data_IF_752738695766
#
_entry.id   IF_752738695766
#
_cell.length_a   1.000
_cell.length_b   1.000
_cell.length_c   1.000
_cell.angle_alpha   90.00
_cell.angle_beta   90.00
_cell.angle_gamma   90.00
#
_symmetry.space_group_name_H-M   'P 1'
#
loop_
_entity.id
_entity.type
_entity.pdbx_description
1 polymer ?
#
# COMPACT_ATOMS: atom_id res chain seq x y z
N UNK A 1 -16.61 -6.73 8.61
CA UNK A 1 -16.73 -5.52 8.14
C UNK A 1 -15.98 -4.74 7.65
N UNK A 2 -15.70 -4.38 6.50
CA UNK A 2 -14.56 -3.69 5.49
C UNK A 2 -14.36 -2.18 5.03
N UNK A 3 -13.33 -2.02 6.21
CA UNK A 3 -13.65 -0.31 6.66
C UNK A 3 -12.75 0.32 5.31
N UNK A 4 -12.65 2.01 5.44
CA UNK A 4 -11.54 2.47 4.44
C UNK A 4 -10.07 2.39 4.26
N UNK A 5 -9.51 1.07 5.35
CA UNK A 5 -8.33 0.70 5.24
C UNK A 5 -8.03 0.13 4.25
N UNK A 6 -6.86 0.07 3.41
CA UNK A 6 -6.50 -0.04 2.41
C UNK A 6 -5.16 -0.64 2.67
N UNK A 7 -4.73 -1.78 1.89
CA UNK A 7 -2.77 -1.71 1.73
C UNK A 7 -2.21 -2.17 0.42
N UNK A 8 -1.09 -1.47 0.26
CA UNK A 8 -0.62 -2.18 -0.75
C UNK A 8 0.46 -3.31 -0.69
N UNK A 9 0.63 -4.06 -1.25
CA UNK A 9 1.83 -5.29 -1.50
C UNK A 9 2.68 -5.16 -2.30
N UNK A 10 3.87 -4.59 -1.39
CA UNK A 10 5.07 -4.70 -2.27
C UNK A 10 5.79 -5.74 -2.62
N UNK A 11 5.48 -6.87 -2.09
CA UNK A 11 5.59 -8.31 -2.59
C UNK A 11 4.45 -9.29 -2.58
N UNK A 12 4.61 -10.32 -3.54
CA UNK A 12 3.38 -11.42 -3.73
C UNK A 12 2.95 -11.97 -2.56
N UNK A 13 1.92 -11.69 -1.97
CA UNK A 13 1.42 -12.39 -0.27
C UNK A 13 0.55 -13.79 -0.73
N UNK A 14 1.35 -14.34 -1.11
CA UNK A 14 0.36 -15.93 -1.00
C UNK A 14 -0.37 -16.29 -0.45
N UNK A 15 0.02 -15.81 0.71
CA UNK A 15 -0.73 -15.77 2.43
C UNK A 15 -2.26 -15.07 2.73
N UNK A 16 -2.44 -14.17 1.51
CA UNK A 16 -3.65 -13.39 1.78
C UNK A 16 -4.44 -13.84 0.29
N UNK A 17 -3.72 -14.95 -0.49
CA UNK A 17 -5.44 -15.09 -1.18
C UNK A 17 -6.42 -16.03 -0.81
N UNK A 18 -7.62 -15.60 -1.03
CA UNK A 18 -8.72 -16.01 -0.24
C UNK A 18 -9.18 -15.48 0.97
N UNK A 19 -8.15 -14.66 1.71
CA UNK A 19 -8.69 -14.03 2.76
C UNK A 19 -9.04 -12.30 2.92
N UNK A 20 -8.17 -11.56 1.48
CA UNK A 20 -8.50 -10.36 1.16
C UNK A 20 -8.80 -10.32 -0.02
N UNK A 21 -9.85 -9.43 -0.02
CA UNK A 21 -10.64 -8.93 -1.58
C UNK A 21 -9.19 -8.10 -2.22
N UNK A 22 -8.63 -8.67 -3.47
CA UNK A 22 -7.94 -7.73 -4.04
C UNK A 22 -8.84 -6.87 -5.35
N UNK A 23 -8.93 -5.46 -5.21
CA UNK A 23 -9.67 -4.52 -5.46
C UNK A 23 -9.13 -3.73 -7.30
N UNK A 24 -7.56 -3.76 -7.18
CA UNK A 24 -6.75 -3.44 -8.41
C UNK A 24 -5.52 -3.71 -8.08
N UNK A 25 -4.63 -3.11 -9.20
CA UNK A 25 -3.16 -3.23 -9.27
C UNK A 25 -2.67 -1.62 -9.02
N UNK A 26 -1.80 -1.62 -8.42
CA UNK A 26 -1.03 -0.31 -8.82
C UNK A 26 -0.64 -0.08 -10.34
N UNK A 27 -0.51 1.17 -10.58
CA UNK A 27 -0.01 1.30 -12.29
C UNK A 27 1.34 1.05 -12.14
N UNK A 28 2.25 1.09 -13.30
CA UNK A 28 3.83 0.85 -13.09
C UNK A 28 4.67 1.67 -12.77
N UNK A 29 3.82 3.07 -12.21
CA UNK A 29 5.05 3.71 -11.12
C UNK A 29 5.31 2.96 -10.02
N UNK A 30 6.10 2.17 -9.94
CA UNK A 30 5.99 1.32 -8.43
C UNK A 30 7.36 2.47 -7.65
N UNK A 31 7.73 3.72 -8.39
CA UNK A 31 8.70 4.43 -7.65
C UNK A 31 8.12 5.35 -6.12
N UNK A 32 7.15 5.79 -6.43
CA UNK A 32 6.20 6.06 -5.24
C UNK A 32 5.94 5.50 -4.41
N UNK A 33 5.81 3.86 -4.80
CA UNK A 33 5.29 2.91 -3.62
C UNK A 33 6.74 2.29 -2.71
N UNK A 34 7.88 2.37 -3.83
CA UNK A 34 9.50 1.81 -3.11
C UNK A 34 9.36 3.32 -2.27
N UNK A 35 9.77 4.38 -2.52
CA UNK A 35 9.99 5.27 -1.45
C UNK A 35 9.77 5.16 -0.33
N UNK A 36 8.06 5.00 -0.39
CA UNK A 36 7.13 4.96 1.12
C UNK A 36 7.38 3.80 2.18
N UNK A 37 8.13 2.86 1.18
CA UNK A 37 8.53 1.33 1.67
C UNK A 37 9.94 1.69 2.30
N UNK A 38 10.84 2.62 1.77
CA UNK A 38 12.07 2.53 2.11
C UNK A 38 12.06 3.51 3.18
N UNK A 39 10.84 4.19 3.65
CA UNK A 39 10.56 5.25 4.73
C UNK A 39 9.87 4.39 6.10
N UNK A 40 9.69 3.01 5.51
CA UNK A 40 8.67 1.79 6.76
C UNK A 40 10.15 0.99 7.81
N UNK A 41 9.66 0.51 8.55
CA UNK A 41 10.43 -0.16 9.32
C UNK A 41 9.86 -1.27 9.75
N UNK A 42 10.63 -2.46 10.22
CA UNK A 42 10.50 -3.70 10.33
C UNK A 42 8.73 -3.97 11.47
N UNK A 43 8.81 -2.56 12.29
CA UNK A 43 7.44 -2.74 13.16
C UNK A 43 5.97 -1.87 12.83
N UNK A 44 6.33 -1.97 11.37
CA UNK A 44 5.37 -1.02 10.92
C UNK A 44 5.46 0.57 11.35
N UNK A 45 6.35 1.34 11.81
CA UNK A 45 6.24 2.74 11.94
C UNK A 45 7.12 3.41 10.94
N UNK A 46 6.77 4.21 10.44
CA UNK A 46 7.84 5.05 9.61
C UNK A 46 8.06 6.36 10.05
N UNK A 47 9.47 6.17 9.74
CA UNK A 47 10.30 7.45 9.44
C UNK A 47 9.87 8.73 9.46
N UNK A 48 9.14 9.26 8.29
CA UNK A 48 8.41 9.67 7.78
C UNK A 48 7.22 10.06 7.96
N UNK A 49 6.44 11.19 7.97
CA UNK A 49 4.83 10.92 8.16
C UNK A 49 4.55 10.94 6.18
N UNK A 50 3.72 10.20 6.09
CA UNK A 50 3.22 10.11 4.57
C UNK A 50 2.20 9.92 4.93
N UNK A 51 1.06 10.94 4.18
CA UNK A 51 -0.01 11.72 3.95
C UNK A 51 -0.55 12.17 2.49
N UNK A 52 -1.90 11.59 2.15
CA UNK A 52 -2.12 11.42 0.63
C UNK A 52 -2.49 12.96 0.78
N UNK A 53 -1.71 14.13 -0.30
CA UNK A 53 -1.94 15.10 -0.59
C UNK A 53 -3.50 15.71 -1.21
N UNK A 54 -3.72 14.63 -2.04
CA UNK A 54 -4.75 14.97 -2.80
C UNK A 54 -5.19 13.63 -3.62
N UNK A 55 -6.53 13.39 -3.90
CA UNK A 55 -6.88 12.28 -4.67
C UNK A 55 -8.16 12.60 -5.75
N UNK A 56 -8.22 11.72 -6.90
CA UNK A 56 -9.59 11.63 -7.60
C UNK A 56 -9.84 10.86 -8.62
N UNK A 57 -10.88 10.73 -9.14
CA UNK A 57 -10.77 9.48 -11.03
C UNK A 57 -10.70 10.98 -11.47
N UNK A 58 -9.40 9.97 -12.64
CA UNK A 58 -9.52 10.63 -14.26
C UNK A 58 -10.83 9.95 -14.47
#
# INVERSE_FOLDING_TARGET
MNGSQLFICTTKPEWLDGKQVVFGKASEDRNIVGSMEHSGSRNGKNSKKITIADCGQI
#
